data_IF_466372960514
#
_entry.id   IF_466372960514
#
_cell.length_a   1.000
_cell.length_b   1.000
_cell.length_c   1.000
_cell.angle_alpha   90.00
_cell.angle_beta   90.00
_cell.angle_gamma   90.00
#
_symmetry.space_group_name_H-M   'P 1'
#
loop_
_entity.id
_entity.type
_entity.pdbx_description
1 polymer ?
#
# COMPACT_ATOMS: atom_id res chain seq x y z
N UNK A 1 13.09 18.17 -4.55
CA UNK A 1 12.87 17.92 -3.23
C UNK A 1 12.86 16.55 -2.74
N UNK A 2 14.00 15.20 -1.94
CA UNK A 2 13.72 14.50 -2.24
C UNK A 2 12.61 14.28 -0.40
N UNK A 3 11.95 13.50 -1.29
CA UNK A 3 10.69 12.92 0.06
C UNK A 3 11.68 12.08 1.37
N UNK A 4 12.18 12.47 2.05
CA UNK A 4 12.71 11.31 2.94
C UNK A 4 11.55 11.25 4.01
N UNK A 5 10.95 9.66 3.73
CA UNK A 5 10.24 8.94 4.64
C UNK A 5 10.87 7.98 5.57
N UNK A 6 10.71 7.74 7.21
CA UNK A 6 11.20 6.88 7.92
C UNK A 6 9.89 6.35 9.06
N UNK A 7 9.77 5.21 8.09
CA UNK A 7 8.63 4.40 8.80
C UNK A 7 9.08 3.37 9.94
N UNK A 8 8.48 2.78 11.17
CA UNK A 8 8.49 1.84 11.77
C UNK A 8 8.26 0.42 11.20
N UNK A 9 8.96 -0.18 11.75
CA UNK A 9 8.86 -1.87 11.16
C UNK A 9 7.49 -1.93 10.98
N UNK A 10 5.89 -1.78 12.25
CA UNK A 10 5.07 -1.78 11.92
C UNK A 10 3.96 -0.82 10.88
N UNK A 11 4.69 0.07 10.56
CA UNK A 11 3.99 0.91 9.18
C UNK A 11 4.61 0.56 8.12
N UNK A 12 5.66 0.03 8.22
CA UNK A 12 6.48 -0.90 6.77
C UNK A 12 6.03 -2.60 6.56
N UNK A 13 5.23 -2.89 7.60
CA UNK A 13 4.41 -4.12 7.33
C UNK A 13 3.42 -3.94 7.02
N UNK A 14 2.13 -3.00 7.00
CA UNK A 14 1.04 -2.47 6.52
C UNK A 14 0.94 -1.84 5.44
N UNK A 15 2.43 -1.28 4.93
CA UNK A 15 2.78 -1.04 3.52
C UNK A 15 2.24 -2.20 2.84
N UNK A 16 3.39 -2.40 3.19
CA UNK A 16 3.49 -4.24 2.58
C UNK A 16 2.30 -4.80 2.52
N UNK A 17 1.76 -5.42 3.23
CA UNK A 17 0.49 -5.85 3.16
C UNK A 17 -0.80 -5.10 2.09
N UNK A 18 -0.68 -4.28 2.20
CA UNK A 18 -1.70 -3.44 1.33
C UNK A 18 -1.11 -3.73 -0.16
N UNK A 19 0.06 -3.29 -0.33
CA UNK A 19 1.03 -3.80 -1.50
C UNK A 19 0.81 -5.34 -2.26
N UNK A 20 0.98 -6.42 -1.22
CA UNK A 20 0.75 -7.86 -1.73
C UNK A 20 -0.94 -8.35 -1.54
N UNK A 21 -1.38 -7.46 -1.42
CA UNK A 21 -3.25 -7.99 -1.16
C UNK A 21 -3.51 -7.05 -2.98
N UNK A 22 -3.08 -5.57 -3.17
CA UNK A 22 -3.04 -5.38 -4.72
C UNK A 22 -2.54 -6.13 -5.49
N UNK A 23 -1.26 -6.60 -5.53
CA UNK A 23 -0.52 -7.14 -6.49
C UNK A 23 -1.50 -8.93 -6.64
N UNK A 24 -2.29 -9.77 -5.79
CA UNK A 24 -2.91 -10.66 -5.57
C UNK A 24 -4.11 -10.32 -6.43
N UNK A 25 -4.93 -9.19 -5.86
CA UNK A 25 -6.29 -8.93 -6.68
C UNK A 25 -5.52 -8.52 -8.39
N UNK A 26 -4.65 -8.29 -8.76
CA UNK A 26 -4.30 -7.85 -9.83
C UNK A 26 -4.24 -8.99 -10.78
N UNK A 27 -2.74 -10.04 -10.46
CA UNK A 27 -2.74 -11.31 -10.51
C UNK A 27 -4.10 -12.06 -10.91
N UNK A 28 -5.02 -12.17 -9.85
CA UNK A 28 -6.30 -12.70 -10.43
C UNK A 28 -7.14 -12.23 -11.35
N UNK A 29 -7.00 -10.69 -11.64
CA UNK A 29 -7.80 -10.18 -13.01
C UNK A 29 -7.30 -10.48 -13.90
N UNK A 30 -5.80 -10.42 -13.82
CA UNK A 30 -4.95 -11.02 -15.11
C UNK A 30 -5.57 -12.04 -15.40
N UNK A 31 -6.07 -13.32 -15.07
CA UNK A 31 -5.70 -14.58 -14.97
C UNK A 31 -7.82 -14.77 -15.72
N UNK A 32 -8.80 -13.87 -15.34
CA UNK A 32 -10.33 -13.33 -16.23
C UNK A 32 -9.91 -12.82 -17.64
N UNK A 33 -8.90 -12.66 -18.06
CA UNK A 33 -8.60 -11.64 -18.85
C UNK A 33 -7.89 -12.00 -20.26
N UNK A 34 -8.93 -12.51 -21.44
CA UNK A 34 -8.59 -12.40 -22.90
C UNK A 34 -7.20 -11.86 -23.28
N UNK A 35 -6.34 -12.67 -24.28
CA UNK A 35 -5.19 -12.60 -24.23
C UNK A 35 -4.25 -11.02 -24.74
N UNK A 36 -4.74 -10.90 -25.82
CA UNK A 36 -4.13 -9.86 -26.80
C UNK A 36 -3.56 -8.66 -26.60
N UNK A 37 -4.63 -7.80 -25.57
CA UNK A 37 -4.00 -6.52 -25.01
C UNK A 37 -3.70 -5.83 -23.33
N UNK A 38 -3.48 -6.98 -22.66
CA UNK A 38 -3.78 -7.55 -21.52
C UNK A 38 -2.58 -8.04 -20.78
N UNK A 39 -1.50 -8.29 -21.68
CA UNK A 39 -0.31 -9.00 -21.03
C UNK A 39 0.64 -8.02 -20.91
N UNK A 40 1.04 -7.08 -21.59
CA UNK A 40 1.95 -5.46 -21.11
C UNK A 40 1.49 -4.90 -20.27
N UNK A 41 0.83 -4.31 -20.32
CA UNK A 41 0.10 -2.94 -19.21
C UNK A 41 0.26 -3.93 -17.70
N UNK A 42 0.20 -5.22 -17.62
CA UNK A 42 -0.10 -6.13 -15.95
C UNK A 42 1.28 -6.41 -15.89
N UNK A 43 2.07 -6.83 -16.91
CA UNK A 43 3.70 -7.13 -16.57
C UNK A 43 4.12 -6.12 -16.02
N UNK A 44 3.92 -4.58 -16.39
CA UNK A 44 4.63 -3.55 -15.70
C UNK A 44 4.57 -3.40 -14.94
N UNK A 45 2.93 -2.95 -14.40
CA UNK A 45 2.62 -2.58 -13.27
C UNK A 45 2.52 -3.83 -11.92
N UNK A 46 2.82 -5.11 -12.45
CA UNK A 46 3.30 -6.02 -11.61
C UNK A 46 4.60 -5.78 -11.19
N UNK A 47 5.18 -5.98 -12.08
CA UNK A 47 6.88 -5.66 -11.89
C UNK A 47 6.91 -4.47 -11.25
N UNK A 48 6.73 -3.26 -11.17
CA UNK A 48 6.87 -1.68 -10.53
C UNK A 48 6.60 -2.51 -9.00
N UNK A 49 5.01 -2.96 -8.48
CA UNK A 49 4.57 -3.22 -7.43
C UNK A 49 5.75 -4.20 -6.68
N UNK A 50 6.11 -5.01 -7.73
CA UNK A 50 7.12 -5.91 -6.93
C UNK A 50 8.34 -5.46 -6.44
N UNK A 51 9.12 -4.28 -7.35
CA UNK A 51 10.11 -3.64 -6.91
C UNK A 51 10.18 -3.04 -5.68
N UNK A 52 8.67 -2.33 -5.80
CA UNK A 52 8.34 -1.42 -4.36
C UNK A 52 8.13 -1.92 -3.32
N UNK A 53 7.20 -3.51 -3.48
CA UNK A 53 7.42 -4.70 -2.08
C UNK A 53 9.12 -4.84 -1.81
N UNK A 54 10.24 -5.02 -2.68
CA UNK A 54 11.28 -5.50 -2.34
C UNK A 54 11.90 -4.19 -1.74
N UNK A 55 11.95 -3.21 -2.36
CA UNK A 55 12.26 -1.45 -1.50
C UNK A 55 11.95 -0.91 -0.03
N UNK A 56 10.22 -1.09 -0.09
CA UNK A 56 9.82 -1.29 1.36
C UNK A 56 9.98 -2.26 2.35
N UNK A 57 10.40 -3.68 2.38
CA UNK A 57 10.92 -4.59 2.52
C UNK A 57 12.45 -4.67 3.37
N UNK A 58 13.56 -3.81 2.35
CA UNK A 58 14.60 -3.11 2.93
C UNK A 58 14.98 -2.04 3.74
N UNK A 59 13.87 -1.36 3.47
CA UNK A 59 13.46 0.03 4.56
C UNK A 59 14.55 -0.39 5.84
N UNK A 60 14.20 -1.16 6.81
CA UNK A 60 13.53 -1.31 8.26
C UNK A 60 14.53 -0.34 8.58
N UNK A 61 14.28 0.59 9.63
CA UNK A 61 14.92 2.09 10.55
C UNK A 61 16.07 2.57 9.57
N UNK A 62 15.26 3.05 8.19
CA UNK A 62 16.36 3.76 7.19
C UNK A 62 15.17 4.65 6.46
N UNK A 63 16.15 6.32 6.40
CA UNK A 63 15.26 7.51 5.93
C UNK A 63 15.43 6.72 4.32
N UNK A 64 14.14 6.74 3.30
CA UNK A 64 13.76 6.20 2.56
C UNK A 64 13.38 7.27 1.40
N UNK A 65 13.90 7.89 0.45
CA UNK A 65 12.79 8.46 -0.77
C UNK A 65 12.30 7.36 -1.85
N UNK A 66 11.16 8.04 -1.55
CA UNK A 66 10.08 7.82 -2.08
C UNK A 66 9.61 8.80 -3.57
N UNK A 67 9.26 8.10 -4.78
CA UNK A 67 8.31 9.28 -5.72
C UNK A 67 7.19 9.29 -5.68
N UNK A 68 6.75 10.35 -6.14
CA UNK A 68 4.85 10.39 -6.19
C UNK A 68 3.97 9.29 -6.70
N UNK A 69 5.01 8.52 -7.58
CA UNK A 69 3.79 7.76 -8.08
C UNK A 69 4.20 6.17 -7.26
N UNK A 70 5.23 6.38 -6.15
CA UNK A 70 5.60 5.18 -5.72
C UNK A 70 4.43 5.23 -4.11
N UNK A 71 4.31 6.48 -3.95
CA UNK A 71 3.67 7.40 -2.62
C UNK A 71 1.97 7.08 -3.03
N UNK A 72 1.75 6.90 -4.81
CA UNK A 72 0.26 7.00 -5.25
C UNK A 72 -0.38 5.28 -4.74
N UNK A 73 0.71 4.48 -4.91
CA UNK A 73 0.93 2.64 -4.89
C UNK A 73 0.53 2.43 -3.60
N UNK A 74 1.54 2.85 -2.83
CA UNK A 74 1.21 2.76 -1.60
C UNK A 74 -0.38 3.30 -0.64
N UNK A 75 -0.40 4.39 -1.37
CA UNK A 75 -2.16 4.92 -0.60
C UNK A 75 -3.04 3.93 -1.07
N UNK A 76 -2.80 3.28 -2.88
CA UNK A 76 -3.54 2.32 -3.28
C UNK A 76 -4.15 1.47 -2.28
N UNK A 77 -2.78 0.63 -2.12
CA UNK A 77 -2.71 -0.29 -0.90
C UNK A 77 -3.14 -0.24 0.30
N UNK A 78 -2.85 0.85 0.64
CA UNK A 78 -3.87 0.86 2.25
C UNK A 78 -5.07 0.90 1.82
N UNK A 79 -5.40 1.86 0.74
CA UNK A 79 -6.95 1.89 0.79
C UNK A 79 -7.47 0.43 0.46
N UNK A 80 -6.82 -0.15 -0.24
CA UNK A 80 -7.62 -1.84 -0.70
C UNK A 80 -7.11 -2.69 1.09
N UNK A 81 -6.31 -2.72 1.59
CA UNK A 81 -6.36 -3.09 2.57
C UNK A 81 -7.14 -2.61 3.78
N UNK A 82 -7.37 -1.12 3.89
CA UNK A 82 -8.32 -0.92 4.88
C UNK A 82 -10.38 -1.64 4.06
N UNK A 83 -10.26 -1.24 3.17
CA UNK A 83 -11.66 -1.93 2.36
C UNK A 83 -11.97 -3.59 3.26
N UNK A 84 -10.76 -4.40 2.87
CA UNK A 84 -10.69 -5.64 3.32
C UNK A 84 -10.80 -5.82 4.33
N UNK A 85 -10.27 -5.02 5.73
CA UNK A 85 -10.21 -5.40 6.59
C UNK A 85 -11.60 -4.76 6.99
N UNK A 86 -12.31 -3.93 6.72
CA UNK A 86 -13.66 -3.77 6.88
C UNK A 86 -14.59 -4.61 6.60
N UNK A 87 -14.37 -5.30 5.39
CA UNK A 87 -15.19 -6.48 5.09
C UNK A 87 -15.01 -7.66 6.24
N UNK A 88 -13.54 -7.89 6.63
CA UNK A 88 -13.71 -9.04 7.35
C UNK A 88 -14.01 -8.97 8.97
N UNK A 89 -14.16 -7.30 9.59
CA UNK A 89 -14.74 -7.15 10.62
C UNK A 89 -16.24 -6.97 10.42
N UNK A 90 -16.94 -6.53 9.46
CA UNK A 90 -17.99 -6.99 9.66
C UNK A 90 -18.31 -8.25 9.64
N UNK A 91 -18.27 -9.22 9.32
CA UNK A 91 -18.67 -10.81 9.00
C UNK A 91 -18.20 -11.34 10.13
N UNK A 92 -17.82 -10.65 11.28
CA UNK A 92 -17.45 -11.15 12.57
C UNK A 92 -17.59 -10.31 13.84
N UNK A 93 -18.13 -10.54 14.68
CA UNK A 93 -18.86 -9.93 15.85
C UNK A 93 -17.55 -9.29 16.72
N UNK A 94 -16.83 -10.29 17.19
CA UNK A 94 -16.12 -10.00 17.82
C UNK A 94 -14.78 -9.17 17.58
N UNK A 95 -14.67 -8.95 16.59
CA UNK A 95 -13.26 -8.01 16.14
C UNK A 95 -13.74 -6.47 15.42
N UNK A 96 -14.59 -5.95 16.59
CA UNK A 96 -14.56 -4.11 16.17
C UNK A 96 -13.44 -3.60 17.15
N UNK A 97 -13.06 -3.92 18.00
CA UNK A 97 -11.87 -3.20 18.69
C UNK A 97 -10.51 -3.58 17.70
N UNK A 98 -10.37 -4.94 17.09
CA UNK A 98 -9.28 -4.96 15.97
C UNK A 98 -9.27 -4.15 15.26
N UNK A 99 -10.40 -4.02 14.50
CA UNK A 99 -10.75 -2.63 13.21
C UNK A 99 -10.49 -1.16 13.81
N UNK A 100 -11.07 -0.80 14.80
CA UNK A 100 -10.49 0.19 15.54
C UNK A 100 -8.92 0.61 15.64
N UNK A 101 -8.33 -0.42 16.34
CA UNK A 101 -6.61 -0.20 16.46
C UNK A 101 -6.00 -0.50 15.17
N UNK A 102 -6.51 -0.68 14.04
CA UNK A 102 -6.23 -0.95 12.24
C UNK A 102 -6.83 0.45 11.88
N UNK A 103 -7.63 0.87 12.14
CA UNK A 103 -8.33 2.10 11.64
C UNK A 103 -7.43 3.57 11.80
N UNK A 104 -6.91 3.49 13.31
CA UNK A 104 -6.26 4.36 13.49
C UNK A 104 -4.92 4.44 13.04
N UNK A 105 -4.34 3.16 12.95
CA UNK A 105 -2.65 3.27 12.52
C UNK A 105 -2.69 3.21 10.97
N UNK A 106 -3.83 2.67 10.45
CA UNK A 106 -3.82 3.01 9.23
C UNK A 106 -4.06 4.74 8.22
N UNK A 107 -4.77 5.12 9.06
CA UNK A 107 -4.62 6.96 9.73
C UNK A 107 -3.31 7.42 9.83
N UNK A 108 -2.71 7.21 10.74
CA UNK A 108 -1.09 7.48 10.86
C UNK A 108 -0.10 7.34 9.83
N UNK A 109 -0.49 6.67 9.25
CA UNK A 109 0.58 6.19 8.08
C UNK A 109 -0.11 7.15 6.46
N UNK A 110 -1.55 7.13 6.69
CA UNK A 110 -2.01 7.84 5.52
C UNK A 110 -1.51 9.54 5.67
N UNK A 111 -1.86 9.93 6.95
CA UNK A 111 -1.52 11.16 7.41
C UNK A 111 0.49 11.64 7.37
N UNK A 112 1.00 10.96 7.18
CA UNK A 112 2.36 10.65 7.36
C UNK A 112 2.63 11.15 5.41
N UNK A 113 2.22 10.42 4.76
CA UNK A 113 2.60 10.48 3.70
C UNK A 113 1.49 11.65 3.23
N UNK A 114 0.02 12.14 3.62
CA UNK A 114 -0.40 12.88 2.82
C UNK A 114 0.56 14.65 3.35
N UNK A 115 0.97 14.42 4.21
CA UNK A 115 1.39 15.88 5.28
C UNK A 115 3.04 16.57 4.56
N UNK A 116 3.68 15.12 4.40
CA UNK A 116 5.03 15.22 3.68
C UNK A 116 4.81 15.52 2.17
N UNK A 117 3.49 15.37 1.43
CA UNK A 117 3.16 15.69 0.08
C UNK A 117 3.15 17.56 0.15
N UNK A 118 2.04 17.63 1.43
CA UNK A 118 1.57 18.96 1.73
C UNK A 118 2.60 20.40 1.85
N UNK A 119 3.72 19.56 2.63
CA UNK A 119 4.78 20.50 2.63
C UNK A 119 5.62 21.21 1.81
N UNK A 120 5.19 21.00 0.20
CA UNK A 120 5.75 21.48 -0.94
C UNK A 120 4.96 22.77 -1.26
N UNK A 121 3.70 23.28 -0.90
CA UNK A 121 3.07 24.11 -1.54
C UNK A 121 3.12 25.65 -1.39
N UNK A 122 4.60 25.91 -0.45
CA UNK A 122 5.06 27.42 0.21
C UNK A 122 6.48 27.32 -0.46
#
# INVERSE_FOLDING_TARGET
>A
MNNYFYFSNYELDLINSGLLIMMTKKAKKSMELTEEKREHDYEEVSLELFELCLKIKSLSNEYTNLSSHELDLIKSGLIILADCTYRQGLEKQDEALYYESFDLQFKEVWEKIHNNESTQVH
#
